data_IF_648916183224
#
_entry.id   IF_648916183224
#
_cell.length_a   1.000
_cell.length_b   1.000
_cell.length_c   1.000
_cell.angle_alpha   90.00
_cell.angle_beta   90.00
_cell.angle_gamma   90.00
#
_symmetry.space_group_name_H-M   'P 1'
#
loop_
_entity.id
_entity.type
_entity.pdbx_description
1 polymer ?
#
# COMPACT_ATOMS: atom_id res chain seq x y z
N UNK A 1 -12.60 2.62 -19.19
CA UNK A 1 -12.61 2.77 -18.02
C UNK A 1 -13.09 4.14 -17.64
N UNK A 2 -12.61 5.03 -18.22
CA UNK A 2 -12.85 6.65 -17.91
C UNK A 2 -14.27 7.44 -18.25
N UNK A 3 -14.46 6.47 -19.52
CA UNK A 3 -16.26 6.85 -19.38
C UNK A 3 -17.46 6.65 -18.37
N UNK A 4 -16.76 5.46 -18.09
CA UNK A 4 -17.72 4.97 -16.37
C UNK A 4 -17.61 5.86 -15.68
N UNK A 5 -16.53 6.60 -14.67
CA UNK A 5 -16.57 7.14 -14.13
C UNK A 5 -17.12 8.76 -14.23
N UNK A 6 -16.87 9.45 -15.62
CA UNK A 6 -17.29 10.54 -15.73
C UNK A 6 -18.88 10.71 -15.82
N UNK A 7 -19.75 9.91 -15.92
CA UNK A 7 -21.04 9.48 -16.02
C UNK A 7 -21.51 9.30 -14.32
N UNK A 8 -20.87 8.86 -13.47
CA UNK A 8 -21.21 8.79 -12.00
C UNK A 8 -20.57 10.20 -11.11
N UNK A 9 -19.89 11.22 -11.32
CA UNK A 9 -19.73 12.69 -11.30
C UNK A 9 -20.77 13.25 -11.39
N UNK A 10 -20.82 13.75 -12.45
CA UNK A 10 -21.96 14.34 -13.34
C UNK A 10 -23.10 14.04 -12.59
N UNK A 11 -23.41 12.41 -12.68
CA UNK A 11 -24.77 12.14 -11.62
C UNK A 11 -25.23 13.07 -10.87
N UNK A 12 -23.99 12.54 -10.05
CA UNK A 12 -23.97 12.64 -8.19
C UNK A 12 -24.13 14.47 -8.20
N UNK A 13 -23.42 15.06 -9.12
CA UNK A 13 -23.59 16.88 -9.16
C UNK A 13 -25.67 16.86 -9.72
N UNK A 14 -25.76 16.15 -10.52
CA UNK A 14 -27.34 16.47 -11.06
C UNK A 14 -28.26 15.93 -9.97
N UNK A 15 -28.06 15.33 -8.80
CA UNK A 15 -28.34 14.67 -8.24
C UNK A 15 -28.57 15.64 -6.89
N UNK A 16 -27.68 16.05 -6.55
CA UNK A 16 -27.04 17.75 -5.60
C UNK A 16 -28.25 18.73 -6.02
N UNK A 17 -28.31 19.33 -7.20
CA UNK A 17 -29.26 20.19 -7.77
C UNK A 17 -30.69 19.69 -7.90
N UNK A 18 -31.26 18.22 -7.93
CA UNK A 18 -31.95 18.06 -7.61
C UNK A 18 -32.80 18.08 -6.25
N UNK A 19 -31.65 17.72 -5.54
CA UNK A 19 -31.63 17.44 -3.97
C UNK A 19 -32.47 18.65 -3.24
N UNK A 20 -31.24 19.93 -3.67
CA UNK A 20 -31.34 21.33 -3.13
C UNK A 20 -32.60 21.83 -4.08
N UNK A 21 -33.05 21.59 -4.82
CA UNK A 21 -34.22 22.19 -5.70
C UNK A 21 -35.37 21.69 -4.71
N UNK A 22 -35.61 20.72 -4.13
CA UNK A 22 -37.07 19.95 -3.75
C UNK A 22 -37.01 20.46 -2.29
N UNK A 23 -36.38 21.29 -2.25
CA UNK A 23 -36.52 21.76 -0.39
C UNK A 23 -37.50 22.99 -0.52
N UNK A 24 -38.88 22.18 0.10
CA UNK A 24 -40.22 23.28 -0.43
C UNK A 24 -39.89 25.04 0.52
N UNK A 25 -39.39 25.50 1.72
CA UNK A 25 -39.17 26.64 2.30
C UNK A 25 -37.98 26.95 1.46
N UNK A 26 -38.00 28.67 0.99
CA UNK A 26 -37.20 29.22 0.22
C UNK A 26 -36.06 30.03 1.24
N UNK A 27 -36.06 29.31 2.37
CA UNK A 27 -35.41 30.47 3.27
C UNK A 27 -34.08 29.01 3.13
N UNK A 28 -34.70 27.70 3.96
CA UNK A 28 -34.16 26.56 4.14
C UNK A 28 -33.10 26.03 2.41
N UNK A 29 -34.11 26.29 1.60
CA UNK A 29 -33.42 26.27 0.13
C UNK A 29 -32.06 27.00 0.02
N UNK A 30 -31.82 28.51 0.24
CA UNK A 30 -31.24 29.59 0.50
C UNK A 30 -30.02 29.12 1.24
N UNK A 31 -30.08 28.79 2.08
CA UNK A 31 -29.30 28.46 3.27
C UNK A 31 -28.64 27.10 2.50
N UNK A 32 -29.34 26.09 2.37
CA UNK A 32 -28.64 24.70 1.67
C UNK A 32 -27.75 24.63 0.47
N UNK A 33 -28.17 25.81 -0.49
CA UNK A 33 -27.40 26.37 -1.42
C UNK A 33 -26.35 26.90 -1.14
N UNK A 34 -26.02 27.93 0.23
CA UNK A 34 -24.97 28.34 0.72
C UNK A 34 -23.78 27.46 1.07
N UNK A 35 -24.51 26.57 2.16
CA UNK A 35 -23.70 25.11 2.72
C UNK A 35 -23.20 24.49 1.61
N UNK A 36 -23.63 23.89 0.28
CA UNK A 36 -23.08 23.59 -0.61
C UNK A 36 -22.28 23.94 -1.24
N UNK A 37 -22.63 25.42 -1.64
CA UNK A 37 -21.67 26.17 -1.93
C UNK A 37 -20.39 26.53 -1.18
N UNK A 38 -20.16 26.65 -0.37
CA UNK A 38 -19.14 26.41 0.71
C UNK A 38 -17.94 25.64 0.68
N UNK A 39 -18.89 23.74 0.42
CA UNK A 39 -18.33 22.34 0.60
C UNK A 39 -17.81 22.72 -1.01
N UNK A 40 -18.66 22.57 -1.92
CA UNK A 40 -17.89 22.55 -3.63
C UNK A 40 -16.43 23.48 -3.08
N UNK A 41 -16.72 25.16 -2.90
CA UNK A 41 -15.33 25.86 -2.69
C UNK A 41 -14.31 24.85 -1.81
N UNK A 42 -14.71 24.37 -0.87
CA UNK A 42 -13.24 23.48 0.29
C UNK A 42 -12.98 22.82 -1.11
N UNK A 43 -13.86 21.77 -1.30
CA UNK A 43 -13.32 20.68 -2.62
C UNK A 43 -12.34 21.35 -3.56
N UNK A 44 -12.70 22.08 -4.47
CA UNK A 44 -12.00 22.91 -4.85
C UNK A 44 -10.73 23.28 -4.52
N UNK A 45 -10.47 23.85 -3.28
CA UNK A 45 -9.19 24.51 -2.47
C UNK A 45 -8.28 23.03 -2.58
N UNK A 46 -9.07 21.76 -1.94
CA UNK A 46 -8.31 21.21 -1.86
C UNK A 46 -7.90 20.37 -3.19
N UNK A 47 -8.26 20.41 -4.17
CA UNK A 47 -8.16 19.84 -5.16
C UNK A 47 -6.70 20.97 -6.44
N UNK A 48 -7.10 21.87 -5.57
CA UNK A 48 -6.20 23.71 -5.94
C UNK A 48 -4.58 23.06 -5.16
N UNK A 49 -4.78 22.44 -4.11
CA UNK A 49 -3.86 21.97 -3.62
C UNK A 49 -2.66 20.68 -3.62
N UNK A 50 -3.52 19.92 -4.37
CA UNK A 50 -3.43 18.64 -4.50
C UNK A 50 -2.26 19.15 -6.37
N UNK A 51 -3.19 19.97 -7.06
CA UNK A 51 -2.63 20.43 -8.10
C UNK A 51 -1.20 20.86 -7.96
N UNK A 52 -1.00 21.99 -6.69
CA UNK A 52 0.31 22.84 -6.38
C UNK A 52 1.41 21.38 -6.31
N UNK A 53 0.51 20.43 -5.35
CA UNK A 53 2.04 19.63 -4.76
C UNK A 53 2.23 18.53 -5.91
N UNK A 54 1.53 18.22 -6.41
CA UNK A 54 1.86 17.06 -8.26
C UNK A 54 2.56 18.02 -8.74
N UNK A 55 2.62 19.78 -8.77
CA UNK A 55 3.49 20.32 -10.07
C UNK A 55 4.63 20.52 -9.43
N UNK A 56 5.13 20.24 -7.98
CA UNK A 56 6.15 20.44 -6.96
C UNK A 56 6.71 19.26 -7.66
N UNK A 57 6.01 17.65 -7.21
CA UNK A 57 6.50 16.78 -7.06
C UNK A 57 6.89 16.30 -8.98
N UNK A 58 6.79 16.63 -9.87
CA UNK A 58 6.65 16.40 -11.10
C UNK A 58 7.93 17.14 -11.33
N UNK A 59 8.19 18.15 -10.51
CA UNK A 59 9.90 19.10 -10.25
C UNK A 59 11.30 18.11 -9.84
N UNK A 60 10.74 16.67 -8.93
CA UNK A 60 11.42 15.56 -8.38
C UNK A 60 11.59 14.77 -9.24
N UNK A 61 11.66 14.26 -10.34
CA UNK A 61 11.34 13.35 -11.82
C UNK A 61 12.95 13.86 -11.98
N UNK A 62 13.99 12.85 -12.15
CA UNK A 62 15.03 12.45 -13.12
C UNK A 62 15.67 13.70 -14.39
N UNK A 63 15.86 14.33 -14.19
CA UNK A 63 16.17 15.66 -15.60
C UNK A 63 15.30 16.76 -15.38
N UNK A 64 14.10 16.93 -14.81
CA UNK A 64 13.16 17.81 -14.47
C UNK A 64 13.43 19.11 -14.48
N UNK A 65 13.24 20.16 -15.03
CA UNK A 65 13.97 21.38 -14.14
C UNK A 65 12.25 22.04 -14.37
N UNK A 66 12.45 23.18 -13.57
CA UNK A 66 10.99 24.08 -13.44
C UNK A 66 10.70 24.96 -14.88
N UNK A 67 11.70 24.42 -15.72
CA UNK A 67 11.36 25.39 -17.35
C UNK A 67 10.57 23.96 -17.78
N UNK A 68 11.31 22.65 -17.91
CA UNK A 68 10.08 21.57 -18.63
C UNK A 68 9.43 21.25 -18.01
N UNK A 69 9.08 21.00 -16.85
CA UNK A 69 7.38 20.82 -16.11
C UNK A 69 6.53 21.67 -16.49
N UNK A 70 7.01 23.57 -16.41
CA UNK A 70 6.20 24.61 -16.50
C UNK A 70 5.56 24.47 -17.86
N UNK A 71 6.51 23.62 -18.78
CA UNK A 71 5.93 23.63 -20.31
C UNK A 71 5.26 22.30 -20.32
N UNK A 72 5.67 21.29 -19.57
CA UNK A 72 4.79 20.20 -20.11
C UNK A 72 3.48 19.67 -19.81
N UNK A 73 3.59 20.77 -18.43
CA UNK A 73 1.89 21.08 -17.55
C UNK A 73 0.95 22.30 -18.03
N UNK A 74 1.58 23.03 -18.92
CA UNK A 74 1.35 23.92 -19.68
C UNK A 74 0.73 25.29 -18.20
N UNK A 75 1.34 25.80 -17.56
CA UNK A 75 1.56 26.64 -16.78
C UNK A 75 2.60 27.55 -16.56
N UNK A 76 2.85 28.31 -15.38
CA UNK A 76 3.84 29.42 -16.05
C UNK A 76 4.65 28.61 -14.66
N UNK A 77 5.95 29.73 -15.04
CA UNK A 77 7.39 29.23 -14.21
C UNK A 77 7.37 29.50 -12.86
N UNK A 78 6.44 30.93 -12.52
CA UNK A 78 6.45 31.28 -11.59
C UNK A 78 5.06 30.38 -10.53
N UNK A 79 4.66 29.74 -11.16
CA UNK A 79 3.41 29.25 -10.47
C UNK A 79 4.56 28.01 -10.04
N UNK A 80 5.07 26.96 -10.90
CA UNK A 80 6.61 26.09 -11.17
C UNK A 80 6.91 26.53 -9.36
N UNK A 81 7.81 27.53 -9.50
CA UNK A 81 8.55 28.26 -7.99
C UNK A 81 7.82 28.14 -7.28
N UNK A 82 6.55 28.68 -6.98
CA UNK A 82 5.72 28.61 -6.11
C UNK A 82 5.34 27.71 -5.32
N UNK A 83 5.04 26.52 -6.26
CA UNK A 83 4.28 24.89 -5.85
C UNK A 83 5.81 24.72 -4.87
N UNK A 84 6.91 24.72 -5.72
CA UNK A 84 8.51 23.84 -5.07
C UNK A 84 9.26 25.13 -3.92
N UNK A 85 8.48 26.01 -3.85
CA UNK A 85 9.16 26.49 -2.48
C UNK A 85 8.10 26.03 -1.12
N UNK A 86 6.86 26.35 -1.42
CA UNK A 86 5.97 25.83 -0.44
C UNK A 86 6.08 24.56 -0.36
N UNK A 87 5.97 23.58 -0.99
CA UNK A 87 5.96 21.72 -0.74
C UNK A 87 7.52 21.28 -0.20
N UNK A 88 8.62 21.73 -0.56
CA UNK A 88 9.76 21.47 -0.82
C UNK A 88 10.34 21.43 0.53
N UNK A 89 9.64 22.77 1.27
CA UNK A 89 9.97 23.10 2.81
C UNK A 89 9.25 22.01 3.36
N UNK A 90 8.01 22.21 3.44
CA UNK A 90 7.24 21.12 4.00
C UNK A 90 8.05 19.79 4.33
N UNK A 91 8.27 18.87 2.83
CA UNK A 91 8.79 18.33 2.80
C UNK A 91 9.98 17.46 3.58
N UNK A 92 11.43 18.53 3.37
CA UNK A 92 12.11 18.70 4.29
C UNK A 92 12.17 18.95 5.46
N UNK A 93 11.23 19.54 6.26
CA UNK A 93 10.65 19.51 7.80
C UNK A 93 10.40 17.67 7.75
N UNK A 94 9.58 17.28 6.83
CA UNK A 94 8.72 16.35 7.74
C UNK A 94 9.72 15.13 7.40
N UNK A 95 11.04 15.14 6.65
CA UNK A 95 12.06 14.24 6.60
C UNK A 95 12.59 14.36 7.78
N UNK A 96 13.12 15.25 8.06
CA UNK A 96 14.05 16.06 9.18
C UNK A 96 13.19 15.54 10.38
N UNK A 97 11.95 15.52 10.76
CA UNK A 97 11.48 15.26 11.44
C UNK A 97 11.19 13.39 12.01
N UNK A 98 11.04 13.14 10.92
CA UNK A 98 11.72 11.48 11.02
C UNK A 98 12.78 10.99 11.19
N UNK A 99 13.92 11.68 10.96
CA UNK A 99 15.30 11.10 11.10
C UNK A 99 15.37 11.70 12.91
N UNK A 100 14.96 12.43 13.32
CA UNK A 100 15.22 12.72 14.88
C UNK A 100 14.19 11.66 15.71
N UNK A 101 13.16 11.25 15.18
CA UNK A 101 12.21 9.94 15.46
C UNK A 101 13.05 8.66 15.36
N UNK A 102 13.48 8.60 14.37
CA UNK A 102 14.17 7.55 14.42
C UNK A 102 15.49 6.95 15.00
N UNK A 103 16.24 8.38 15.57
CA UNK A 103 17.21 8.31 16.05
C UNK A 103 17.11 8.50 17.66
N UNK A 104 15.79 8.93 18.28
CA UNK A 104 15.08 8.75 19.58
C UNK A 104 14.90 7.23 19.91
N UNK A 105 14.50 6.79 18.57
CA UNK A 105 13.86 4.62 18.85
C UNK A 105 15.06 3.79 18.81
N UNK A 106 16.29 4.11 18.24
CA UNK A 106 17.00 3.15 17.56
C UNK A 106 18.67 3.79 17.97
N UNK A 107 18.87 4.61 19.01
CA UNK A 107 20.26 5.14 19.24
C UNK A 107 21.27 3.85 19.02
N UNK A 108 22.53 4.38 18.08
CA UNK A 108 23.71 3.68 17.78
C UNK A 108 23.35 3.33 16.26
N UNK A 109 22.90 3.05 15.57
CA UNK A 109 22.48 2.89 14.32
C UNK A 109 22.94 3.44 13.30
N UNK A 110 23.74 2.81 12.56
CA UNK A 110 24.47 2.93 11.37
C UNK A 110 23.67 3.54 10.27
N UNK A 111 22.55 3.35 9.87
CA UNK A 111 21.85 3.58 8.93
C UNK A 111 20.95 4.68 9.29
N UNK A 112 21.17 5.11 10.54
CA UNK A 112 20.24 6.47 10.91
C UNK A 112 21.37 7.69 11.49
N UNK A 113 22.41 7.10 11.79
CA UNK A 113 23.68 8.20 11.70
C UNK A 113 24.44 8.50 10.28
N UNK A 114 24.02 8.17 9.08
CA UNK A 114 24.04 8.01 7.90
C UNK A 114 23.02 9.03 7.40
N UNK A 115 21.98 8.73 7.76
CA UNK A 115 20.79 9.69 7.52
C UNK A 115 20.67 11.03 8.20
N UNK A 116 21.19 11.05 9.51
CA UNK A 116 21.61 12.09 10.14
C UNK A 116 22.70 13.16 9.45
N UNK A 117 23.62 12.27 8.85
CA UNK A 117 24.73 12.98 8.32
C UNK A 117 24.20 13.79 6.82
N UNK A 118 23.34 12.79 6.23
CA UNK A 118 22.70 13.20 4.84
C UNK A 118 21.79 14.57 4.86
N UNK A 119 21.15 14.51 6.45
CA UNK A 119 20.54 15.52 6.60
C UNK A 119 21.43 17.24 6.80
N UNK A 120 22.53 17.20 7.17
CA UNK A 120 23.44 18.18 7.48
C UNK A 120 24.57 18.72 6.07
N UNK A 121 24.48 17.34 5.05
CA UNK A 121 25.02 17.70 4.22
C UNK A 121 23.82 18.12 2.48
N UNK A 122 23.27 18.00 2.50
CA UNK A 122 22.05 18.12 1.49
C UNK A 122 20.97 18.83 1.34
N UNK A 123 19.84 19.29 0.18
CA UNK A 123 18.61 19.63 0.76
C UNK A 123 17.96 18.90 -0.41
N UNK A 124 18.61 18.04 -1.32
CA UNK A 124 17.86 17.49 -2.11
C UNK A 124 17.23 16.63 -1.60
N UNK A 125 15.76 16.69 -1.64
CA UNK A 125 14.69 16.31 -0.92
C UNK A 125 14.64 14.58 -1.58
N UNK A 126 14.65 14.49 -3.06
CA UNK A 126 15.12 12.95 -3.24
C UNK A 126 16.02 12.11 -2.98
N UNK A 127 17.16 12.95 -2.65
CA UNK A 127 18.13 12.23 -2.01
C UNK A 127 17.89 11.86 0.04
N UNK A 128 17.49 12.59 0.67
CA UNK A 128 17.24 12.49 2.02
C UNK A 128 16.14 11.20 1.75
N UNK A 129 14.90 11.52 0.90
CA UNK A 129 13.43 10.47 0.58
C UNK A 129 14.36 9.49 0.57
N UNK A 130 15.55 8.80 -0.01
CA UNK A 130 15.83 7.90 -0.20
C UNK A 130 16.52 6.94 0.70
N UNK A 131 16.99 7.97 1.48
CA UNK A 131 17.89 7.38 2.80
C UNK A 131 16.89 7.26 3.94
N UNK A 132 15.82 8.05 3.96
CA UNK A 132 15.31 7.75 4.77
C UNK A 132 13.93 6.67 4.68
N UNK A 133 13.69 6.54 3.98
CA UNK A 133 13.10 5.39 3.14
C UNK A 133 13.49 3.63 3.16
N UNK A 134 15.13 3.58 3.57
CA UNK A 134 15.44 2.45 3.97
C UNK A 134 15.22 1.96 5.08
N UNK A 135 15.01 3.58 6.20
CA UNK A 135 14.88 3.74 7.35
C UNK A 135 13.00 2.83 7.71
N UNK A 136 12.48 2.83 6.97
CA UNK A 136 10.96 2.21 6.85
C UNK A 136 10.82 1.33 7.68
N UNK A 137 11.47 0.28 7.46
CA UNK A 137 10.86 -1.28 8.04
C UNK A 137 11.34 -1.71 9.56
N UNK A 138 11.69 -0.65 9.89
CA UNK A 138 11.51 0.17 11.03
C UNK A 138 10.91 1.41 12.05
N UNK A 139 9.97 1.57 11.29
CA UNK A 139 9.37 3.08 11.29
C UNK A 139 8.46 2.53 12.76
N UNK A 140 8.38 1.72 13.06
CA UNK A 140 8.05 1.39 14.85
C UNK A 140 8.72 1.62 15.83
N UNK A 141 9.71 1.35 15.14
CA UNK A 141 10.88 1.75 16.62
C UNK A 141 10.97 3.47 16.78
N UNK A 142 10.68 3.91 16.08
CA UNK A 142 10.77 5.52 15.88
C UNK A 142 9.30 5.81 16.06
N UNK A 143 8.40 5.56 15.98
CA UNK A 143 7.15 5.68 17.00
C UNK A 143 7.05 5.28 18.56
N UNK A 144 7.26 6.13 19.34
CA UNK A 144 7.26 5.57 20.88
C UNK A 144 6.43 5.24 21.11
N UNK A 145 6.51 3.75 21.72
CA UNK A 145 5.46 3.20 22.33
C UNK A 145 3.97 3.68 22.98
N UNK A 146 4.68 4.68 23.97
CA UNK A 146 3.80 5.61 24.52
C UNK A 146 3.14 7.04 24.71
N UNK A 147 3.49 6.88 22.49
CA UNK A 147 2.82 8.23 22.12
C UNK A 147 1.73 7.76 21.91
N UNK A 148 0.64 8.97 21.63
CA UNK A 148 -0.88 8.97 21.56
C UNK A 148 -0.94 8.19 19.85
N UNK A 149 -2.51 8.02 19.39
CA UNK A 149 -2.43 7.24 17.70
C UNK A 149 -1.76 8.11 16.79
N UNK A 150 -2.66 9.54 16.97
CA UNK A 150 -1.72 10.82 16.00
C UNK A 150 0.08 11.03 15.77
N UNK A 151 0.13 10.57 16.33
CA UNK A 151 1.83 10.57 16.59
C UNK A 151 2.35 8.81 15.62
N UNK A 152 1.67 7.93 15.76
CA UNK A 152 1.55 6.50 15.06
C UNK A 152 2.07 7.07 13.83
N UNK A 153 0.15 7.33 13.39
CA UNK A 153 0.37 8.14 12.12
C UNK A 153 0.68 8.92 11.35
N UNK A 154 1.35 9.89 12.07
CA UNK A 154 1.92 10.93 11.31
C UNK A 154 3.89 10.48 11.21
N UNK A 155 3.93 9.38 11.35
CA UNK A 155 5.45 8.44 11.70
C UNK A 155 5.05 7.81 10.36
N UNK A 156 4.33 7.33 10.10
CA UNK A 156 4.01 5.62 9.29
C UNK A 156 3.93 6.56 8.18
N UNK A 157 2.65 8.15 7.92
CA UNK A 157 2.69 8.28 6.39
C UNK A 157 3.90 9.33 6.41
N UNK A 158 4.90 10.00 7.18
CA UNK A 158 6.10 10.28 7.05
C UNK A 158 6.65 9.24 6.15
N UNK A 159 7.08 7.92 6.57
CA UNK A 159 8.00 7.05 5.97
C UNK A 159 7.41 6.78 5.07
N UNK A 160 6.28 6.57 4.30
CA UNK A 160 5.62 6.19 3.39
C UNK A 160 5.59 7.45 2.16
N UNK A 161 5.38 8.28 2.73
CA UNK A 161 5.74 9.45 1.51
C UNK A 161 7.10 10.01 1.72
N UNK A 162 8.32 9.75 2.05
CA UNK A 162 9.63 9.75 2.13
C UNK A 162 10.34 8.17 1.05
N UNK A 163 9.42 7.17 1.12
CA UNK A 163 9.17 6.24 0.22
C UNK A 163 8.70 6.43 -1.27
N UNK A 164 7.57 7.15 -1.30
CA UNK A 164 6.90 7.95 -2.81
C UNK A 164 8.30 9.21 -3.12
N UNK A 165 8.73 9.73 -2.16
CA UNK A 165 9.75 10.64 -3.14
C UNK A 165 10.69 10.42 -3.61
N UNK A 166 11.41 8.78 -2.89
CA UNK A 166 12.30 8.32 -3.42
C UNK A 166 12.31 7.49 -4.70
N UNK A 167 11.46 6.77 -4.93
CA UNK A 167 10.60 6.01 -6.12
C UNK A 167 10.35 7.29 -7.11
N UNK A 168 10.12 8.46 -7.06
CA UNK A 168 9.64 9.38 -8.06
C UNK A 168 10.96 10.20 -8.51
N UNK A 169 11.75 10.07 -7.27
CA UNK A 169 13.27 10.81 -7.64
C UNK A 169 14.32 9.54 -8.68
N UNK A 170 13.65 8.78 -8.75
CA UNK A 170 14.75 7.58 -9.56
C UNK A 170 15.60 7.32 -8.73
N UNK A 171 16.09 7.52 -7.17
CA UNK A 171 17.25 6.97 -7.45
C UNK A 171 16.90 5.69 -6.31
N UNK A 172 16.21 4.87 -6.50
CA UNK A 172 15.78 3.23 -6.09
C UNK A 172 16.09 2.67 -7.80
N UNK A 173 17.33 1.91 -7.42
CA UNK A 173 16.95 1.00 -8.64
C UNK A 173 15.37 0.66 -9.05
N UNK A 174 14.91 1.81 -10.20
CA UNK A 174 13.67 1.02 -10.96
C UNK A 174 12.95 -0.37 -10.41
N UNK A 175 11.83 -0.34 -9.18
CA UNK A 175 10.97 -0.86 -9.47
C UNK A 175 10.07 -0.48 -10.77
N UNK A 176 9.76 -0.78 -11.60
CA UNK A 176 8.86 -0.53 -12.84
C UNK A 176 7.30 0.11 -11.94
N UNK A 177 7.22 1.32 -12.38
CA UNK A 177 5.88 1.95 -12.53
C UNK A 177 4.96 0.76 -12.18
N UNK A 178 4.09 1.05 -11.15
CA UNK A 178 2.85 0.15 -11.24
C UNK A 178 2.28 -0.21 -12.05
N UNK A 179 2.68 -1.21 -13.40
CA UNK A 179 1.61 -1.87 -14.07
C UNK A 179 1.72 -3.12 -13.25
N UNK A 180 0.59 -4.42 -13.53
CA UNK A 180 0.61 -5.16 -12.95
C UNK A 180 1.95 -6.42 -13.41
N UNK A 181 2.99 -6.04 -13.74
CA UNK A 181 3.96 -7.26 -13.61
C UNK A 181 3.94 -7.62 -12.18
N UNK A 182 3.75 -8.96 -12.51
CA UNK A 182 4.18 -10.38 -11.50
C UNK A 182 5.07 -9.65 -10.31
N UNK A 183 4.82 -9.26 -9.14
CA UNK A 183 6.71 -9.13 -8.33
C UNK A 183 6.74 -10.39 -7.77
N UNK A 184 7.67 -10.90 -8.95
CA UNK A 184 8.55 -12.47 -9.21
C UNK A 184 9.62 -11.95 -8.08
N UNK A 185 9.53 -12.82 -7.01
CA UNK A 185 11.16 -13.48 -6.25
C UNK A 185 11.70 -12.29 -5.21
N UNK A 186 10.82 -11.20 -3.90
CA UNK A 186 11.77 -10.84 -2.57
C UNK A 186 13.18 -12.11 -3.06
N UNK A 187 14.19 -11.29 -3.01
CA UNK A 187 15.65 -12.38 -2.56
C UNK A 187 15.14 -13.26 -1.45
N UNK A 188 14.24 -12.69 -0.30
CA UNK A 188 14.35 -13.66 0.85
C UNK A 188 13.39 -14.45 0.98
N UNK A 189 12.58 -14.64 0.00
CA UNK A 189 12.00 -15.51 -0.09
C UNK A 189 12.86 -16.98 0.34
N UNK A 190 12.16 -17.83 1.06
CA UNK A 190 13.12 -19.36 0.97
C UNK A 190 12.53 -19.77 -0.43
N UNK A 191 13.68 -20.75 -0.86
CA UNK A 191 13.51 -21.48 -2.02
C UNK A 191 11.99 -22.08 -2.35
N UNK A 192 11.79 -22.99 -1.23
CA UNK A 192 10.54 -23.63 -1.36
C UNK A 192 9.72 -23.38 -0.94
N UNK A 193 9.58 -22.11 -0.41
CA UNK A 193 8.37 -20.92 -0.83
C UNK A 193 7.94 -20.13 -1.72
N UNK A 194 8.83 -20.09 -3.02
CA UNK A 194 9.12 -19.36 -3.86
C UNK A 194 8.03 -19.38 -4.75
N UNK A 195 7.99 -20.34 -5.06
CA UNK A 195 6.12 -21.01 -5.95
C UNK A 195 4.93 -20.65 -5.41
N UNK A 196 4.79 -20.97 -4.46
CA UNK A 196 3.37 -20.87 -3.64
C UNK A 196 3.45 -19.47 -3.14
N UNK A 197 4.61 -18.23 -2.70
CA UNK A 197 4.59 -17.02 -2.71
C UNK A 197 4.01 -16.51 -3.85
N UNK A 198 4.91 -16.83 -5.35
CA UNK A 198 4.61 -16.31 -6.39
C UNK A 198 2.91 -16.41 -6.61
N UNK A 199 2.26 -17.68 -6.48
CA UNK A 199 0.85 -18.07 -6.71
C UNK A 199 -0.10 -17.04 -6.05
N UNK A 200 0.11 -17.01 -4.70
CA UNK A 200 -0.67 -15.86 -4.16
C UNK A 200 0.11 -14.30 -4.93
N UNK A 201 0.59 -13.85 -5.24
CA UNK A 201 1.37 -12.94 -5.71
C UNK A 201 0.74 -12.51 -6.86
N UNK A 202 0.01 -13.39 -7.59
CA UNK A 202 -0.94 -13.41 -8.65
C UNK A 202 -1.96 -13.28 -8.79
N UNK A 203 -2.54 -13.63 -7.04
CA UNK A 203 -3.97 -13.10 -7.03
C UNK A 203 -4.41 -12.01 -7.06
N UNK A 204 -5.49 -11.32 -7.18
CA UNK A 204 -5.77 -10.14 -7.73
C UNK A 204 -6.68 -9.38 -6.24
N UNK A 205 -5.87 -8.13 -5.76
CA UNK A 205 -6.36 -7.21 -4.61
C UNK A 205 -5.57 -7.79 -3.36
N UNK A 206 -4.35 -8.77 -3.21
CA UNK A 206 -3.25 -9.30 -2.45
C UNK A 206 -1.81 -8.88 -2.70
N UNK A 207 -1.08 -9.00 -1.77
CA UNK A 207 0.09 -8.91 -1.65
C UNK A 207 0.95 -10.03 -0.69
N UNK A 208 1.76 -10.98 -1.56
CA UNK A 208 1.78 -12.07 -0.11
C UNK A 208 3.43 -11.71 0.19
N UNK A 209 4.30 -12.21 1.13
CA UNK A 209 5.53 -12.74 1.32
C UNK A 209 5.77 -13.88 2.43
N UNK A 210 7.37 -14.51 2.59
CA UNK A 210 7.09 -16.14 2.93
C UNK A 210 8.43 -16.13 3.78
N UNK A 211 7.81 -16.93 4.61
CA UNK A 211 9.21 -16.90 5.69
C UNK A 211 9.46 -18.28 6.25
N UNK A 212 10.59 -18.40 6.63
CA UNK A 212 11.02 -20.10 7.53
C UNK A 212 10.98 -19.68 9.13
N UNK A 213 10.71 -20.06 9.53
CA UNK A 213 10.43 -19.89 11.46
C UNK A 213 11.46 -21.38 11.90
N UNK A 214 12.48 -21.36 12.40
CA UNK A 214 13.50 -22.12 12.76
C UNK A 214 13.50 -22.51 14.25
N UNK A 215 13.12 -21.01 14.80
CA UNK A 215 13.41 -21.33 16.35
C UNK A 215 12.68 -21.91 16.98
N UNK A 216 11.49 -22.31 16.93
CA UNK A 216 10.19 -23.37 17.20
C UNK A 216 10.76 -24.59 17.82
N UNK A 217 12.28 -25.24 16.84
CA UNK A 217 12.53 -26.48 17.83
C UNK A 217 12.19 -27.63 16.41
N UNK A 218 11.09 -26.87 15.52
CA UNK A 218 10.72 -27.40 14.67
C UNK A 218 10.10 -26.66 13.62
N UNK A 219 11.21 -26.83 12.40
CA UNK A 219 10.93 -25.44 10.90
C UNK A 219 9.15 -25.75 10.63
N UNK A 220 9.14 -24.26 10.82
CA UNK A 220 7.48 -23.93 10.59
C UNK A 220 7.25 -22.87 9.15
N UNK A 221 7.14 -22.89 7.83
CA UNK A 221 6.96 -21.90 6.96
C UNK A 221 5.42 -21.44 7.23
N UNK A 222 5.72 -20.14 6.81
CA UNK A 222 4.49 -19.08 6.89
C UNK A 222 4.44 -18.35 5.60
N UNK A 223 3.21 -18.24 5.12
CA UNK A 223 2.87 -17.33 3.92
C UNK A 223 2.10 -16.36 4.82
N UNK A 224 2.61 -14.91 4.39
CA UNK A 224 1.89 -14.29 4.99
C UNK A 224 1.36 -13.02 3.56
N UNK A 225 0.24 -12.82 3.75
CA UNK A 225 -0.43 -11.80 2.74
C UNK A 225 -1.32 -10.30 3.30
N UNK A 226 -1.24 -9.36 2.76
CA UNK A 226 -2.08 -8.22 3.30
C UNK A 226 -2.85 -7.81 1.58
N UNK A 227 -4.49 -7.27 1.91
CA UNK A 227 -5.09 -6.91 1.32
C UNK A 227 -4.61 -5.36 0.72
N UNK A 228 -4.66 -5.32 -0.66
CA UNK A 228 -4.30 -3.77 -1.43
C UNK A 228 -5.72 -3.00 -1.14
N UNK A 229 -5.05 -2.15 -1.64
CA UNK A 229 -6.17 -0.82 -1.54
C UNK A 229 -7.36 -0.98 -3.13
N UNK A 230 -8.24 -0.47 -2.84
CA UNK A 230 -9.74 -0.41 -3.74
C UNK A 230 -8.97 0.65 -4.70
N UNK A 231 -8.51 0.94 -4.35
CA UNK A 231 -7.78 1.82 -5.57
C UNK A 231 -6.06 2.11 -5.54
N UNK A 232 -5.49 2.02 -6.41
CA UNK A 232 -4.42 1.77 -6.75
C UNK A 232 -3.34 2.46 -6.52
N UNK A 233 -4.28 3.94 -6.67
CA UNK A 233 -3.29 5.50 -6.59
C UNK A 233 -3.76 5.82 -4.95
N UNK A 234 -4.26 4.88 -4.02
CA UNK A 234 -4.80 6.20 -2.81
C UNK A 234 -4.22 4.31 -1.72
N UNK A 235 -4.02 5.67 -0.87
CA UNK A 235 -3.66 4.24 0.60
C UNK A 235 -5.08 3.66 0.77
N UNK A 236 -4.66 2.19 1.46
CA UNK A 236 -6.19 1.74 1.74
C UNK A 236 -6.86 1.85 3.03
N UNK A 237 -6.13 2.95 3.75
CA UNK A 237 -7.16 3.77 4.55
C UNK A 237 -8.19 5.09 4.10
N UNK A 238 -7.43 5.63 2.95
CA UNK A 238 -8.66 6.38 1.88
C UNK A 238 -9.03 5.75 1.29
N UNK A 239 -8.84 4.48 0.54
CA UNK A 239 -9.94 4.26 -0.42
C UNK A 239 -10.63 2.95 0.13
N UNK A 240 -10.10 2.35 0.90
CA UNK A 240 -11.26 1.12 1.62
C UNK A 240 -10.05 -0.01 1.60
N UNK A 241 -10.15 -1.40 1.90
CA UNK A 241 -9.45 -2.24 1.24
C UNK A 241 -10.48 -2.76 -0.22
N UNK A 242 -9.22 -3.46 -1.16
CA UNK A 242 -9.95 -4.33 -1.98
C UNK A 242 -10.82 -4.90 -2.04
N UNK A 243 -11.89 -5.07 -3.00
CA UNK A 243 -13.14 -6.26 -2.59
C UNK A 243 -12.65 -7.65 -3.67
N UNK A 244 -11.50 -7.63 -4.46
CA UNK A 244 -11.11 -8.96 -4.82
C UNK A 244 -9.87 -9.62 -3.84
N UNK A 245 -9.54 -8.66 -3.39
CA UNK A 245 -8.29 -8.87 -2.19
C UNK A 245 -9.46 -9.76 -0.76
N UNK A 246 -10.57 -9.24 -0.55
CA UNK A 246 -11.65 -10.00 0.68
C UNK A 246 -11.91 -10.90 -0.16
N UNK A 247 -12.47 -11.28 -1.87
CA UNK A 247 -12.85 -12.51 -2.28
C UNK A 247 -11.53 -13.58 -1.62
N UNK A 248 -10.29 -13.30 -2.29
CA UNK A 248 -9.56 -14.16 -2.33
C UNK A 248 -9.19 -14.63 -1.18
N UNK A 249 -8.87 -13.73 -0.21
CA UNK A 249 -8.97 -13.81 1.58
C UNK A 249 -9.71 -14.56 1.57
N UNK A 250 -11.12 -14.44 1.58
CA UNK A 250 -11.99 -15.94 2.21
C UNK A 250 -12.01 -16.95 2.02
N UNK A 251 -11.44 -16.97 0.47
CA UNK A 251 -11.33 -18.09 0.13
C UNK A 251 -10.16 -19.03 0.05
N UNK A 252 -8.84 -18.66 0.55
CA UNK A 252 -7.92 -19.04 1.53
C UNK A 252 -7.81 -19.15 2.44
N UNK A 253 -8.50 -18.84 3.71
CA UNK A 253 -9.06 -19.01 5.09
C UNK A 253 -9.90 -20.37 4.72
N UNK A 254 -10.78 -20.46 3.72
CA UNK A 254 -11.59 -21.54 3.70
C UNK A 254 -10.87 -22.63 3.24
N UNK A 255 -9.94 -22.41 2.41
CA UNK A 255 -8.78 -23.70 2.01
C UNK A 255 -8.13 -24.44 2.92
N UNK A 256 -7.80 -23.28 3.63
CA UNK A 256 -6.72 -23.58 4.67
C UNK A 256 -7.59 -24.42 6.23
N UNK A 257 -9.06 -24.13 5.78
CA UNK A 257 -9.93 -24.84 6.89
C UNK A 257 -10.49 -26.08 6.60
N UNK A 258 -10.40 -26.22 5.58
CA UNK A 258 -10.40 -27.62 4.88
C UNK A 258 -9.51 -28.56 5.00
N UNK A 259 -8.14 -28.19 5.13
CA UNK A 259 -7.00 -29.23 5.10
C UNK A 259 -6.74 -29.22 6.21
N UNK A 260 -7.33 -28.68 7.46
CA UNK A 260 -7.40 -28.61 9.12
C UNK A 260 -8.76 -29.61 9.54
N UNK A 261 -9.53 -29.56 8.58
CA UNK A 261 -10.93 -30.55 8.66
C UNK A 261 -10.46 -32.03 8.06
N UNK A 262 -9.34 -31.98 7.51
CA UNK A 262 -8.59 -32.85 7.10
C UNK A 262 -7.78 -33.58 7.98
N UNK A 263 -7.26 -33.54 9.03
CA UNK A 263 -6.39 -33.60 10.14
C UNK A 263 -5.13 -32.67 9.69
N UNK A 264 -4.67 -32.08 8.74
CA UNK A 264 -3.53 -31.59 8.19
C UNK A 264 -3.44 -30.38 9.16
N UNK A 265 -1.75 -30.00 9.91
CA UNK A 265 -1.29 -29.42 10.74
C UNK A 265 -0.95 -28.16 9.89
N UNK A 266 -1.96 -27.35 9.71
CA UNK A 266 -1.78 -26.01 9.22
C UNK A 266 -2.78 -25.23 9.85
N UNK A 267 -2.35 -24.05 9.87
CA UNK A 267 -3.47 -23.12 10.69
C UNK A 267 -3.39 -21.42 10.58
N UNK A 268 -4.31 -20.66 10.22
CA UNK A 268 -4.32 -19.49 9.68
C UNK A 268 -4.59 -18.37 10.70
N UNK A 269 -3.83 -17.23 10.84
CA UNK A 269 -4.17 -16.44 11.93
C UNK A 269 -4.04 -15.17 11.04
N UNK A 270 -4.38 -13.94 12.08
CA UNK A 270 -4.88 -12.35 11.37
C UNK A 270 -4.55 -11.86 12.46
N UNK A 271 -3.59 -10.68 12.24
CA UNK A 271 -2.79 -9.76 12.91
C UNK A 271 -2.52 -8.18 12.13
N UNK A 272 -2.27 -6.93 12.65
CA UNK A 272 -2.53 -6.08 12.72
C UNK A 272 -1.00 -5.22 13.39
N UNK A 273 -0.01 -4.42 12.79
CA UNK A 273 1.16 -3.92 13.69
C UNK A 273 -0.07 -2.82 14.89
N UNK A 274 0.43 -2.88 15.30
CA UNK A 274 -0.36 -1.48 17.11
C UNK A 274 0.15 -0.50 16.06
N UNK A 275 -0.73 0.70 16.61
CA UNK A 275 -1.83 0.13 17.38
C UNK A 275 -3.32 0.22 16.60
N UNK A 276 -3.16 -0.21 15.30
CA UNK A 276 -3.88 -0.84 14.08
C UNK A 276 -4.58 -1.87 14.80
N UNK A 277 -4.29 -2.65 15.99
CA UNK A 277 -4.89 -3.87 15.82
C UNK A 277 -7.23 -3.72 16.56
N UNK A 278 -6.91 -2.23 16.92
CA UNK A 278 -8.25 -1.72 16.95
C UNK A 278 -9.57 -1.12 15.89
N UNK A 279 -8.81 -1.08 14.64
CA UNK A 279 -8.92 -1.10 13.28
C UNK A 279 -9.27 -2.41 12.39
N UNK A 280 -10.12 -2.77 12.58
CA UNK A 280 -10.29 -4.06 11.82
C UNK A 280 -10.67 -3.30 10.52
N UNK A 281 -9.65 -3.69 9.22
CA UNK A 281 -10.18 -3.45 8.33
C UNK A 281 -9.19 -2.95 7.19
N UNK A 282 -8.55 -1.96 7.81
CA UNK A 282 -7.45 -1.26 7.63
C UNK A 282 -6.27 -2.08 6.80
N UNK A 283 -5.48 -2.62 7.85
CA UNK A 283 -4.32 -3.12 8.02
C UNK A 283 -3.97 -4.55 8.39
N UNK A 284 -5.32 -5.24 8.26
CA UNK A 284 -4.90 -6.86 8.18
C UNK A 284 -3.96 -7.40 7.78
N UNK A 285 -2.80 -8.19 8.32
CA UNK A 285 -2.13 -8.95 7.47
C UNK A 285 -2.27 -10.50 7.92
N UNK A 286 -2.60 -11.19 7.07
CA UNK A 286 -3.04 -12.92 7.42
C UNK A 286 -1.78 -13.40 7.26
N UNK A 287 -1.75 -14.66 8.03
CA UNK A 287 -0.73 -15.59 7.79
C UNK A 287 -1.42 -17.57 7.77
N UNK A 288 -0.48 -17.87 7.06
CA UNK A 288 -1.01 -19.25 7.02
C UNK A 288 0.42 -19.91 7.47
N UNK A 289 0.38 -20.81 8.51
CA UNK A 289 1.55 -21.16 9.09
C UNK A 289 1.56 -23.01 9.35
N UNK A 290 2.57 -24.20 8.59
CA UNK A 290 2.59 -25.34 8.68
C UNK A 290 4.35 -25.43 9.08
N UNK A 291 4.38 -27.02 9.67
CA UNK A 291 5.41 -27.31 9.98
C UNK A 291 5.79 -27.75 8.73
N UNK A 292 7.26 -28.10 7.95
CA UNK A 292 7.71 -28.84 6.96
C UNK A 292 8.34 -30.41 6.85
N UNK A 293 8.31 -30.95 8.58
CA UNK A 293 8.52 -32.05 8.31
C UNK A 293 6.95 -32.52 9.45
N UNK A 294 7.46 -34.13 9.66
CA UNK A 294 5.95 -34.60 10.23
C UNK A 294 4.65 -35.36 9.37
N UNK A 295 4.22 -36.51 10.10
CA UNK A 295 3.25 -37.11 9.86
C UNK A 295 1.81 -36.35 9.04
N UNK A 296 1.11 -35.54 9.69
CA UNK A 296 0.60 -34.20 9.35
C UNK A 296 0.85 -33.08 8.60
N UNK A 297 1.99 -33.09 7.90
CA UNK A 297 2.85 -32.04 7.67
C UNK A 297 2.42 -31.23 6.12
N UNK A 298 2.10 -30.31 6.03
CA UNK A 298 1.93 -29.88 4.48
C UNK A 298 3.25 -29.31 3.97
N UNK A 299 2.96 -30.33 2.49
CA UNK A 299 3.91 -29.59 1.74
C UNK A 299 4.19 -28.15 0.98
N UNK A 300 4.62 -27.38 1.33
CA UNK A 300 4.32 -25.99 0.63
C UNK A 300 3.97 -26.30 -1.03
N UNK A 301 4.43 -26.75 -1.66
CA UNK A 301 4.00 -27.47 -3.15
C UNK A 301 2.72 -28.12 -3.36
N UNK A 302 2.81 -28.93 -2.78
CA UNK A 302 1.32 -29.81 -2.58
C UNK A 302 -0.09 -28.30 -1.96
N UNK A 303 0.46 -27.42 -0.81
CA UNK A 303 -0.38 -26.64 -0.85
C UNK A 303 -0.78 -25.83 -2.50
N UNK A 304 0.30 -25.39 -3.01
CA UNK A 304 0.69 -24.35 -4.13
C UNK A 304 -0.18 -25.01 -5.40
N UNK A 305 -0.13 -26.53 -5.48
CA UNK A 305 -0.73 -26.94 -6.17
C UNK A 305 -2.46 -27.64 -5.80
N UNK A 306 -2.69 -27.52 -4.72
CA UNK A 306 -3.95 -27.29 -4.39
C UNK A 306 -4.46 -25.81 -4.56
N UNK A 307 -4.34 -25.10 -4.67
CA UNK A 307 -4.50 -23.24 -5.51
C UNK A 307 -5.06 -23.59 -6.26
N UNK A 308 -3.82 -24.18 -7.10
CA UNK A 308 -4.19 -23.80 -8.93
C UNK A 308 -5.01 -25.20 -9.29
N UNK A 309 -5.48 -25.97 -8.43
CA UNK A 309 -6.37 -27.34 -9.33
C UNK A 309 -7.69 -26.83 -8.59
N UNK A 310 -7.96 -26.18 -7.15
CA UNK A 310 -9.46 -25.91 -6.83
C UNK A 310 -10.20 -24.50 -7.46
N UNK A 311 -8.71 -23.39 -7.48
CA UNK A 311 -9.11 -22.14 -7.87
C UNK A 311 -9.40 -22.76 -9.29
N UNK A 312 -8.49 -23.15 -10.25
CA UNK A 312 -8.77 -23.13 -11.60
C UNK A 312 -9.37 -23.97 -12.17
N UNK A 313 -9.62 -25.16 -11.35
CA UNK A 313 -10.75 -26.20 -11.62
C UNK A 313 -9.92 -27.73 -12.76
N UNK A 314 -8.48 -27.24 -13.08
CA UNK A 314 -8.10 -28.02 -13.82
C UNK A 314 -7.72 -29.06 -12.84
N UNK A 315 -8.06 -30.32 -14.09
CA UNK A 315 -7.45 -31.48 -13.58
C UNK A 315 -8.12 -32.35 -12.76
N UNK A 316 -9.70 -31.76 -12.55
CA UNK A 316 -10.79 -32.79 -11.72
C UNK A 316 -11.88 -32.29 -12.38
N UNK A 317 -12.62 -33.07 -12.94
CA UNK A 317 -13.96 -32.81 -13.78
C UNK A 317 -15.30 -32.13 -12.65
N UNK A 318 -14.64 -31.24 -11.60
CA UNK A 318 -15.18 -30.45 -10.37
C UNK A 318 -15.23 -28.75 -10.86
N UNK A 319 -16.30 -27.98 -11.02
CA UNK A 319 -16.44 -26.95 -10.99
C UNK A 319 -15.49 -26.13 -10.27
N UNK A 320 -14.99 -25.50 -11.06
CA UNK A 320 -14.11 -24.66 -10.67
C UNK A 320 -15.14 -23.18 -9.09
N UNK A 321 -13.78 -23.32 -8.33
CA UNK A 321 -14.21 -22.62 -7.00
C UNK A 321 -13.78 -21.10 -7.00
N UNK A 322 -12.81 -20.66 -7.67
CA UNK A 322 -12.30 -19.76 -7.95
C UNK A 322 -13.17 -18.96 -8.55
N UNK A 323 -12.76 -17.22 -7.88
CA UNK A 323 -13.75 -15.88 -8.37
C UNK A 323 -13.36 -15.45 -10.19
N UNK A 324 -12.37 -15.55 -10.33
CA UNK A 324 -11.28 -15.24 -10.97
C UNK A 324 -10.61 -16.22 -12.15
N UNK A 325 -10.51 -15.57 -12.84
CA UNK A 325 -9.33 -16.31 -14.12
C UNK A 325 -8.03 -15.97 -13.83
N UNK A 326 -7.41 -16.65 -13.62
CA UNK A 326 -5.68 -16.49 -13.41
C UNK A 326 -4.64 -17.54 -14.13
N UNK A 327 -4.13 -16.51 -14.86
CA UNK A 327 -2.93 -17.01 -15.74
C UNK A 327 -1.80 -17.71 -14.45
N UNK A 328 -1.49 -18.46 -13.90
CA UNK A 328 -1.03 -19.36 -12.86
C UNK A 328 0.52 -19.44 -13.70
N UNK A 329 1.90 -19.10 -12.58
CA UNK A 329 3.10 -18.78 -12.96
C UNK A 329 3.54 -20.53 -13.02
N UNK A 330 4.11 -21.20 -13.50
CA UNK A 330 4.87 -22.49 -13.35
C UNK A 330 5.26 -22.63 -12.26
N UNK A 331 4.91 -24.59 -12.12
CA UNK A 331 5.58 -24.76 -10.75
C UNK A 331 7.63 -24.79 -11.19
N UNK A 332 8.03 -24.34 -9.92
CA UNK A 332 9.82 -24.42 -10.28
C UNK A 332 10.75 -25.99 -10.44
N UNK A 333 11.26 -25.96 -11.02
CA UNK A 333 11.75 -27.65 -11.22
C UNK A 333 12.75 -27.79 -9.86
N UNK A 334 12.28 -28.02 -9.13
CA UNK A 334 12.98 -28.37 -7.66
C UNK A 334 14.89 -29.24 -7.79
#
# INVERSE_FOLDING_TARGET
MAETEERDADGLMRQLVASVSAIPDPVERASECVRVGEEVRGLHSQLAAVRRRAIYEATLKPGATGRSVAAELGVSAKTVSQASAEYRRTDLEMLRDLVLAAKAGSAGDADVDHAEAMLASTTAVGVLAHVIAKLSSRWYQAADFDSDDDHWWKIHDGFERARYLSELAGLERSRPTVTDEVEQDDPHTPAVLRWPCRLLNTMPGIRASATIDERRGRPVWTLWWSIKSADSHVDIFSAGPSGDGWLVTEWLVWLVRDYRIAGRAIASTVTAPPPMINEPGNMLTFAIEAPLDGEDAVDPHEFGRSIVTLWGGAGSGRDRTGYFEIDWPPEDEA
#
